data_IF_777010467027
#
_entry.id   IF_777010467027
#
_cell.length_a   1.000
_cell.length_b   1.000
_cell.length_c   1.000
_cell.angle_alpha   90.00
_cell.angle_beta   90.00
_cell.angle_gamma   90.00
#
_symmetry.space_group_name_H-M   'P 1'
#
loop_
_entity.id
_entity.type
_entity.pdbx_description
1 polymer ?
#
# COMPACT_ATOMS: atom_id res chain seq x y z
N UNK A 1 -9.83 2.87 4.72
CA UNK A 1 -10.81 3.85 5.22
C UNK A 1 -10.35 4.66 6.60
N UNK A 2 -10.06 3.92 7.65
CA UNK A 2 -9.56 4.22 8.72
C UNK A 2 -8.19 5.07 8.31
N UNK A 3 -7.13 4.58 8.04
CA UNK A 3 -6.36 5.97 7.02
C UNK A 3 -6.92 7.02 6.53
N UNK A 4 -7.10 7.12 5.47
CA UNK A 4 -7.84 8.29 4.87
C UNK A 4 -8.60 9.28 6.06
N UNK A 5 -9.52 8.83 6.76
CA UNK A 5 -10.03 9.47 7.79
C UNK A 5 -9.41 9.90 8.27
N UNK A 6 -8.55 9.52 9.01
CA UNK A 6 -7.23 9.79 10.08
C UNK A 6 -6.56 10.56 9.30
N UNK A 7 -5.86 10.47 8.52
CA UNK A 7 -4.83 11.42 8.27
C UNK A 7 -5.31 12.51 7.44
N UNK A 8 -7.00 12.54 7.01
CA UNK A 8 -7.44 14.29 6.60
C UNK A 8 -7.71 14.70 7.72
N UNK A 9 -8.57 13.99 8.69
CA UNK A 9 -9.15 14.89 9.68
C UNK A 9 -8.21 15.15 11.10
N UNK A 10 -7.27 14.45 10.79
CA UNK A 10 -6.22 14.97 12.70
C UNK A 10 -5.62 16.26 11.82
N UNK A 11 -5.29 16.61 10.91
CA UNK A 11 -4.03 18.01 10.85
C UNK A 11 -5.45 19.10 10.71
N UNK A 12 -6.49 18.70 10.23
CA UNK A 12 -7.48 19.73 9.98
C UNK A 12 -8.20 20.51 11.28
N UNK A 13 -8.07 19.52 12.21
CA UNK A 13 -8.85 19.50 13.93
C UNK A 13 -7.23 20.40 14.40
N UNK A 14 -6.09 20.70 13.85
CA UNK A 14 -4.74 21.75 14.74
C UNK A 14 -4.33 20.68 15.45
N UNK A 15 -4.50 18.95 15.62
CA UNK A 15 -3.94 18.51 15.93
C UNK A 15 -2.23 18.12 15.81
N UNK A 16 -1.82 18.84 17.02
CA UNK A 16 0.09 18.30 16.69
C UNK A 16 0.59 17.56 15.79
N UNK A 17 1.75 17.60 15.35
CA UNK A 17 2.29 16.76 14.57
C UNK A 17 2.45 15.24 15.24
N UNK A 18 2.84 15.28 16.35
CA UNK A 18 3.02 13.89 17.26
C UNK A 18 1.80 13.61 17.47
N UNK A 19 1.02 14.28 17.21
CA UNK A 19 -0.26 13.15 17.75
C UNK A 19 -0.82 12.19 16.21
N UNK A 20 -0.81 13.11 14.95
CA UNK A 20 -0.55 12.50 13.74
C UNK A 20 0.58 11.62 13.61
N UNK A 21 1.60 11.49 13.88
CA UNK A 21 2.76 10.75 13.79
C UNK A 21 2.32 9.00 14.72
N UNK A 22 2.00 9.25 16.09
CA UNK A 22 1.24 8.42 16.70
C UNK A 22 0.33 7.95 16.12
N UNK A 23 -0.87 8.27 15.52
CA UNK A 23 -1.93 7.35 15.32
C UNK A 23 -1.60 6.79 13.50
N UNK A 24 -0.47 6.89 13.12
CA UNK A 24 -0.33 6.34 11.73
C UNK A 24 0.73 5.30 11.76
N UNK A 25 1.62 5.50 13.34
CA UNK A 25 2.36 4.45 13.37
C UNK A 25 1.65 3.17 14.63
N UNK A 26 0.42 3.78 14.91
CA UNK A 26 -0.47 2.36 15.52
C UNK A 26 -1.07 1.89 14.59
N UNK A 27 -1.62 2.34 13.99
CA UNK A 27 -2.52 2.11 12.15
C UNK A 27 -1.51 0.96 11.61
N UNK A 28 -0.71 1.24 11.56
CA UNK A 28 0.63 0.45 10.51
C UNK A 28 1.13 -0.52 11.65
N UNK A 29 1.03 -0.27 13.03
CA UNK A 29 1.33 -1.96 14.21
C UNK A 29 0.00 -2.45 14.13
N UNK A 30 -1.17 -2.15 13.72
CA UNK A 30 -2.67 -2.78 14.18
C UNK A 30 -2.97 -3.63 12.96
N UNK A 31 -2.48 -2.44 12.08
CA UNK A 31 -2.70 -3.34 10.54
C UNK A 31 -1.21 -4.96 10.32
N UNK A 32 -0.33 -4.31 10.81
CA UNK A 32 0.90 -5.55 10.83
C UNK A 32 0.19 -6.77 11.32
N UNK A 33 -0.20 -6.56 13.38
CA UNK A 33 -0.49 -7.33 14.27
C UNK A 33 -1.42 -7.99 13.34
N UNK A 34 -2.55 -7.68 12.63
CA UNK A 34 -3.67 -8.25 12.25
C UNK A 34 -3.11 -9.22 11.32
N UNK A 35 -2.11 -8.83 10.18
CA UNK A 35 -1.54 -9.36 9.12
C UNK A 35 -0.83 -10.80 9.93
N UNK A 36 -0.10 -10.64 10.67
CA UNK A 36 0.84 -11.98 11.86
C UNK A 36 -0.31 -12.53 12.04
N UNK A 37 -1.57 -12.35 12.84
CA UNK A 37 -2.36 -13.10 13.25
C UNK A 37 -3.16 -13.84 12.35
N UNK A 38 -4.02 -12.97 10.69
CA UNK A 38 -4.19 -13.82 9.38
C UNK A 38 -3.20 -14.75 9.03
N UNK A 39 -1.68 -14.62 9.16
CA UNK A 39 -1.12 -15.23 8.55
C UNK A 39 -0.66 -16.88 9.39
N UNK A 40 -1.24 -16.50 10.89
CA UNK A 40 -0.87 -18.25 11.56
C UNK A 40 -1.91 -19.21 10.85
N UNK A 41 -3.29 -18.58 10.41
CA UNK A 41 -4.24 -19.95 9.72
C UNK A 41 -3.66 -20.67 8.39
N UNK A 42 -3.66 -21.23 7.87
CA UNK A 42 -3.15 -21.98 6.90
C UNK A 42 -4.19 -21.47 5.53
N UNK A 43 -4.96 -20.76 5.75
CA UNK A 43 -6.17 -20.16 4.63
C UNK A 43 -5.37 -19.05 3.81
N UNK A 44 -4.02 -18.82 4.84
CA UNK A 44 -3.64 -17.43 4.07
C UNK A 44 -2.16 -17.96 2.56
N UNK A 45 -2.17 -19.43 2.66
CA UNK A 45 -1.15 -19.73 1.82
C UNK A 45 -1.51 -20.16 0.42
N UNK A 46 -2.78 -20.15 0.44
CA UNK A 46 -3.39 -20.33 -1.36
C UNK A 46 -3.92 -19.41 -1.97
N UNK A 47 -4.63 -17.89 -1.38
CA UNK A 47 -5.44 -17.24 -1.51
C UNK A 47 -4.89 -15.69 -1.12
N UNK A 48 -4.27 -15.60 -0.03
CA UNK A 48 -4.24 -14.08 0.64
C UNK A 48 -2.94 -13.01 -0.02
N UNK A 49 -1.67 -13.58 -0.04
CA UNK A 49 -0.86 -12.81 -0.03
C UNK A 49 -0.77 -12.03 -0.89
N UNK A 50 -0.88 -12.21 -2.37
CA UNK A 50 -0.94 -11.25 -3.39
C UNK A 50 -2.10 -10.36 -3.96
N UNK A 51 -3.10 -10.74 -3.54
CA UNK A 51 -4.06 -9.24 -3.67
C UNK A 51 -4.20 -8.66 -2.64
N UNK A 52 -3.67 -9.08 -1.47
CA UNK A 52 -3.16 -7.93 -0.92
C UNK A 52 -2.13 -7.13 -0.91
N UNK A 53 -1.36 -7.22 -1.02
CA UNK A 53 0.17 -6.97 -1.65
C UNK A 53 -0.10 -5.99 -2.49
N UNK A 54 -0.56 -6.57 -3.48
CA UNK A 54 -0.84 -5.93 -5.30
C UNK A 54 -1.93 -4.85 -4.99
N UNK A 55 -3.28 -5.06 -4.32
CA UNK A 55 -4.38 -4.30 -3.91
C UNK A 55 -3.63 -2.96 -3.06
N UNK A 56 -3.08 -2.97 -1.81
CA UNK A 56 -2.15 -2.24 -1.30
C UNK A 56 -1.39 -0.69 -2.99
N UNK A 57 -0.35 -1.64 -3.18
CA UNK A 57 -0.01 -0.91 -3.98
C UNK A 57 -1.03 -0.29 -5.29
N UNK A 58 -1.87 -1.27 -6.00
CA UNK A 58 -2.53 -0.84 -6.69
C UNK A 58 -3.25 0.71 -6.70
N UNK A 59 -3.48 1.41 -5.06
CA UNK A 59 -3.89 2.06 -5.02
C UNK A 59 -2.52 2.99 -4.96
N UNK A 60 -1.52 3.51 -4.46
CA UNK A 60 -0.83 4.38 -4.78
C UNK A 60 -0.13 4.45 -6.09
N UNK A 61 -0.17 3.29 -7.23
CA UNK A 61 -0.01 3.72 -8.31
C UNK A 61 -1.03 4.42 -8.98
N UNK A 62 -2.19 4.52 -8.61
CA UNK A 62 -3.18 5.10 -9.41
C UNK A 62 -3.22 6.65 -8.45
N UNK A 63 -2.84 6.73 -7.74
CA UNK A 63 -2.87 8.25 -6.87
C UNK A 63 -1.87 8.89 -6.99
N UNK A 64 -0.48 8.14 -7.43
CA UNK A 64 0.51 9.27 -8.28
C UNK A 64 0.43 9.97 -9.28
N UNK A 65 -0.15 9.54 -10.17
CA UNK A 65 -0.49 10.50 -11.48
C UNK A 65 -1.52 11.86 -11.18
N UNK A 66 -2.63 11.28 -10.07
CA UNK A 66 -3.54 12.36 -9.30
C UNK A 66 -2.36 13.48 -8.58
N UNK A 67 -1.89 12.70 -8.10
CA UNK A 67 -1.04 13.71 -7.14
C UNK A 67 -0.07 14.69 -7.88
N UNK A 68 0.63 13.91 -8.96
CA UNK A 68 1.87 14.95 -9.88
C UNK A 68 0.86 16.41 -10.58
N UNK A 69 -0.37 15.81 -10.84
CA UNK A 69 -1.11 16.82 -11.63
C UNK A 69 -1.44 18.27 -10.71
N UNK A 70 -1.79 17.61 -9.21
CA UNK A 70 -2.29 18.82 -8.39
C UNK A 70 -1.53 20.09 -8.33
N UNK A 71 -2.25 21.09 -8.70
CA UNK A 71 -1.54 22.92 -8.50
C UNK A 71 -1.14 23.46 -7.26
N UNK A 72 -2.08 22.95 -6.35
CA UNK A 72 -2.25 23.37 -4.52
C UNK A 72 -0.95 22.94 -4.06
N UNK A 73 -0.48 22.01 -4.75
CA UNK A 73 0.79 21.22 -3.98
C UNK A 73 1.68 21.92 -3.93
N UNK A 74 2.37 22.00 -2.48
CA UNK A 74 3.99 23.28 -2.11
C UNK A 74 4.84 22.02 -2.12
N UNK A 75 5.01 20.50 -2.35
CA UNK A 75 6.28 20.23 -2.85
C UNK A 75 6.02 20.01 -4.45
N UNK A 76 7.28 19.51 -4.82
CA UNK A 76 7.96 19.01 -6.17
C UNK A 76 7.48 17.69 -6.53
N UNK A 77 6.28 17.25 -7.01
CA UNK A 77 5.50 16.01 -6.98
C UNK A 77 6.27 15.28 -8.61
N UNK A 78 7.36 16.45 -9.23
CA UNK A 78 7.81 15.50 -10.51
C UNK A 78 8.15 14.00 -10.59
N UNK A 79 7.83 13.41 -11.07
CA UNK A 79 7.98 11.82 -11.06
C UNK A 79 7.46 10.94 -10.28
N UNK A 80 6.71 11.44 -9.88
CA UNK A 80 5.52 10.30 -9.06
C UNK A 80 4.59 9.40 -10.17
N UNK A 81 4.22 10.00 -10.91
CA UNK A 81 3.87 9.00 -12.10
C UNK A 81 4.58 8.20 -12.65
N UNK A 82 5.97 7.96 -12.80
CA UNK A 82 7.41 7.49 -13.37
C UNK A 82 7.47 6.34 -12.34
N UNK A 83 7.57 6.49 -10.78
CA UNK A 83 7.52 5.31 -10.12
C UNK A 83 6.34 5.00 -9.47
N UNK A 84 5.04 5.36 -9.82
CA UNK A 84 4.12 4.49 -10.19
C UNK A 84 3.90 3.38 -11.44
N UNK A 85 4.20 3.97 -12.10
CA UNK A 85 5.11 2.87 -13.53
C UNK A 85 5.35 1.53 -13.08
N UNK A 86 6.80 2.44 -12.64
CA UNK A 86 7.97 1.31 -12.44
C UNK A 86 7.08 0.39 -11.55
N UNK A 87 6.41 0.32 -10.12
CA UNK A 87 5.82 -0.14 -9.17
C UNK A 87 4.74 -1.08 -9.83
N UNK A 88 3.91 -0.75 -10.77
CA UNK A 88 3.28 -1.43 -11.47
C UNK A 88 3.70 -2.65 -12.75
N UNK A 89 4.92 -2.28 -13.21
CA UNK A 89 5.23 -3.05 -14.27
C UNK A 89 6.23 -3.75 -13.03
N UNK A 90 6.61 -4.07 -11.77
CA UNK A 90 7.32 -4.58 -10.61
C UNK A 90 6.02 -5.61 -10.42
N UNK A 91 5.24 -5.13 -10.01
CA UNK A 91 3.41 -6.09 -9.62
C UNK A 91 3.64 -6.99 -10.59
N UNK A 92 2.99 -6.83 -11.95
CA UNK A 92 3.06 -7.75 -13.30
C UNK A 92 4.61 -8.37 -13.76
N UNK A 93 5.69 -8.14 -13.12
CA UNK A 93 6.52 -9.13 -13.23
C UNK A 93 6.53 -10.22 -12.02
N UNK A 94 6.38 -9.92 -10.91
CA UNK A 94 6.14 -10.55 -9.42
C UNK A 94 5.12 -11.72 -9.89
N UNK A 95 4.03 -11.55 -10.35
CA UNK A 95 2.93 -12.20 -10.72
C UNK A 95 3.32 -13.33 -11.56
N UNK A 96 4.45 -12.95 -12.85
CA UNK A 96 4.69 -13.57 -13.69
C UNK A 96 5.55 -14.92 -13.21
N UNK A 97 6.33 -14.30 -12.28
CA UNK A 97 7.08 -15.33 -11.18
C UNK A 97 6.33 -16.30 -10.58
N UNK A 98 5.73 -15.97 -10.10
CA UNK A 98 5.07 -16.61 -8.80
C UNK A 98 4.02 -17.90 -9.89
N UNK A 99 3.26 -17.15 -10.76
CA UNK A 99 2.75 -18.66 -11.66
C UNK A 99 3.90 -19.50 -12.60
N UNK A 100 5.42 -19.23 -12.29
CA UNK A 100 6.68 -19.52 -13.20
C UNK A 100 6.38 -20.99 -11.96
N UNK A 101 6.78 -20.36 -10.12
CA UNK A 101 7.24 -21.10 -9.62
C UNK A 101 6.61 -22.54 -9.43
N UNK A 102 4.72 -21.74 -9.16
CA UNK A 102 3.86 -23.15 -9.10
C UNK A 102 3.72 -23.57 -9.88
N UNK A 103 3.63 -23.40 -11.44
CA UNK A 103 3.93 -24.51 -12.42
C UNK A 103 5.14 -25.85 -12.50
N UNK A 104 6.30 -25.36 -11.67
CA UNK A 104 7.45 -25.87 -11.56
C UNK A 104 7.36 -26.73 -10.61
N UNK A 105 6.38 -26.72 -9.47
CA UNK A 105 6.18 -27.33 -8.13
C UNK A 105 5.37 -28.47 -8.26
N UNK A 106 4.24 -28.63 -9.49
CA UNK A 106 3.12 -29.34 -9.95
C UNK A 106 3.89 -30.43 -10.76
N UNK A 107 5.19 -30.75 -11.39
CA UNK A 107 5.78 -31.81 -11.52
C UNK A 107 6.63 -31.97 -11.37
#
# INVERSE_FOLDING_TARGET
MAFFFGSWALPELGAPVWATMSYLILLAWAVWKIMRRASGEGLWYDLGRWPAASGALAFFILLGPLMENDPSRTDNPAGMTLVAIAAALGLIWLRGRIRRRERLSST
#
